data_IF_497774300569
#
_entry.id   IF_497774300569
#
_cell.length_a   1.000
_cell.length_b   1.000
_cell.length_c   1.000
_cell.angle_alpha   90.00
_cell.angle_beta   90.00
_cell.angle_gamma   90.00
#
_symmetry.space_group_name_H-M   'P 1'
#
loop_
_entity.id
_entity.type
_entity.pdbx_description
1 polymer ?
#
# COMPACT_ATOMS: atom_id res chain seq x y z
N UNK A 1 -9.02 -24.48 6.96
CA UNK A 1 -8.36 -23.20 7.62
C UNK A 1 -9.87 -22.65 7.03
N UNK A 2 -10.43 -21.81 7.83
CA UNK A 2 -11.48 -20.91 7.50
C UNK A 2 -10.76 -20.20 6.08
N UNK A 3 -11.80 -19.66 5.11
CA UNK A 3 -11.63 -19.05 3.86
C UNK A 3 -11.43 -17.72 3.99
N UNK A 4 -11.97 -17.29 5.04
CA UNK A 4 -11.38 -15.94 5.13
C UNK A 4 -9.86 -15.89 5.76
N UNK A 5 -9.64 -16.53 6.61
CA UNK A 5 -7.92 -16.70 7.33
C UNK A 5 -7.19 -16.70 5.70
N UNK A 6 -7.29 -17.58 4.71
CA UNK A 6 -6.71 -17.16 3.61
C UNK A 6 -6.49 -16.28 2.66
N UNK A 7 -7.49 -15.53 2.61
CA UNK A 7 -7.87 -14.23 2.15
C UNK A 7 -6.70 -12.99 2.93
N UNK A 8 -7.31 -12.75 3.93
CA UNK A 8 -6.36 -12.10 4.60
C UNK A 8 -4.95 -11.90 4.40
N UNK A 9 -4.57 -13.51 4.92
CA UNK A 9 -3.29 -13.81 4.93
C UNK A 9 -2.52 -13.22 3.09
N UNK A 10 -3.46 -13.94 1.71
CA UNK A 10 -3.11 -13.02 0.49
C UNK A 10 -3.16 -12.16 0.56
N UNK A 11 -4.08 -11.02 1.39
CA UNK A 11 -4.05 -9.48 1.07
C UNK A 11 -2.87 -8.93 2.07
N UNK A 12 -2.43 -9.17 2.93
CA UNK A 12 -0.95 -9.02 3.55
C UNK A 12 -0.07 -9.21 2.95
N UNK A 13 0.59 -10.38 2.77
CA UNK A 13 1.64 -10.81 1.77
C UNK A 13 1.51 -9.86 0.58
N UNK A 14 -0.03 -9.60 -0.81
CA UNK A 14 0.12 -8.83 -1.35
C UNK A 14 0.48 -7.11 -0.91
N UNK A 15 -0.06 -6.81 -0.09
CA UNK A 15 0.21 -5.27 0.79
C UNK A 15 1.95 -5.09 1.41
N UNK A 16 2.39 -6.32 1.28
CA UNK A 16 3.80 -6.49 2.09
C UNK A 16 4.82 -6.13 0.67
N UNK A 17 4.26 -7.05 -0.27
CA UNK A 17 4.87 -6.88 -1.77
C UNK A 17 5.23 -5.42 -2.63
N UNK A 18 3.68 -4.72 -1.97
CA UNK A 18 3.98 -3.73 -2.85
C UNK A 18 4.52 -2.30 -1.60
N UNK A 19 4.81 -2.66 -0.44
CA UNK A 19 5.63 -1.81 0.32
C UNK A 19 7.17 -2.32 -0.02
N UNK A 20 7.43 -3.47 -0.67
CA UNK A 20 9.14 -3.84 -0.59
C UNK A 20 9.40 -3.33 -2.20
N UNK A 21 8.43 -2.90 -2.86
CA UNK A 21 9.19 -2.61 -4.22
C UNK A 21 9.05 -1.30 -4.15
N UNK A 22 8.55 -0.49 -2.94
CA UNK A 22 9.20 1.25 -2.64
C UNK A 22 11.01 0.69 -1.78
N UNK A 23 10.49 0.11 -1.08
CA UNK A 23 11.91 -0.11 -0.31
C UNK A 23 12.49 -0.90 -1.53
N UNK A 24 12.78 -1.43 -2.34
CA UNK A 24 13.95 -1.82 -3.61
C UNK A 24 14.93 -0.12 -3.47
N UNK A 25 13.46 0.87 -3.92
CA UNK A 25 14.02 1.73 -4.09
C UNK A 25 15.40 2.76 -2.95
N UNK A 26 15.58 2.41 -2.05
CA UNK A 26 16.29 2.47 -1.22
C UNK A 26 17.39 1.26 -0.29
N UNK A 27 17.56 0.46 -1.28
CA UNK A 27 17.97 -1.11 -1.31
C UNK A 27 19.43 -0.68 -0.50
N UNK A 28 20.13 0.70 -1.50
CA UNK A 28 21.34 1.22 -0.93
C UNK A 28 21.39 1.59 0.43
N UNK A 29 20.58 1.80 1.16
CA UNK A 29 20.62 2.15 2.57
C UNK A 29 20.04 1.34 3.70
N UNK A 30 19.52 0.19 3.14
CA UNK A 30 18.72 -0.75 3.65
C UNK A 30 18.50 -2.09 3.07
N UNK A 31 19.00 -3.44 3.35
CA UNK A 31 18.25 -4.71 2.49
C UNK A 31 17.76 -5.45 3.24
N UNK A 32 17.19 -5.21 4.67
CA UNK A 32 16.37 -5.89 5.32
C UNK A 32 15.25 -5.00 6.07
N UNK A 33 14.42 -4.40 5.22
CA UNK A 33 13.84 -3.63 5.82
C UNK A 33 12.49 -4.30 6.80
N UNK A 34 12.15 -3.84 8.06
CA UNK A 34 11.35 -4.73 8.91
C UNK A 34 9.94 -3.95 9.29
N UNK A 35 8.49 -4.50 9.14
CA UNK A 35 7.63 -4.26 9.75
C UNK A 35 7.37 -3.95 11.34
N UNK A 36 7.58 -2.88 11.72
CA UNK A 36 7.54 -2.43 13.41
C UNK A 36 5.77 -2.69 13.53
N UNK A 37 4.76 -2.28 12.86
CA UNK A 37 3.28 -1.86 13.39
C UNK A 37 2.75 -1.64 12.59
N UNK A 38 1.04 -2.36 12.38
CA UNK A 38 0.01 -2.38 12.05
C UNK A 38 -0.95 -1.04 12.52
N UNK A 39 -1.29 -0.22 11.92
CA UNK A 39 -2.16 0.66 12.58
C UNK A 39 -3.74 0.60 11.54
N UNK A 40 -4.73 0.26 12.16
CA UNK A 40 -5.96 -0.03 11.60
C UNK A 40 -6.62 1.48 11.80
N UNK A 41 -7.26 2.37 10.43
CA UNK A 41 -7.30 3.60 10.43
C UNK A 41 -8.99 3.58 9.85
N UNK A 42 -9.44 2.81 10.52
CA UNK A 42 -11.36 2.58 10.08
C UNK A 42 -12.28 4.19 9.98
N UNK A 43 -12.73 4.21 8.93
CA UNK A 43 -14.04 5.63 8.55
C UNK A 43 -12.58 6.57 8.30
N UNK A 44 -11.16 6.97 8.11
CA UNK A 44 -10.36 7.40 7.95
C UNK A 44 -9.89 7.66 6.61
N UNK A 45 -10.53 8.75 5.58
CA UNK A 45 -9.63 8.63 4.29
C UNK A 45 -8.53 8.96 3.75
N UNK A 46 -7.59 8.38 3.32
CA UNK A 46 -6.45 8.99 3.17
C UNK A 46 -6.38 10.42 2.22
N UNK A 47 -5.59 11.10 2.40
CA UNK A 47 -5.41 12.37 0.75
C UNK A 47 -5.84 12.35 -0.48
N UNK A 48 -5.35 11.20 -1.16
CA UNK A 48 -5.91 10.11 -2.27
C UNK A 48 -7.25 9.85 -2.10
N UNK A 49 -7.59 9.23 -1.34
CA UNK A 49 -8.88 8.70 -1.54
C UNK A 49 -10.14 9.71 -1.31
N UNK A 50 -9.67 10.88 -0.53
CA UNK A 50 -10.63 12.00 -0.43
C UNK A 50 -10.42 13.02 -2.00
N UNK A 51 -9.69 13.52 -2.83
CA UNK A 51 -9.23 13.89 -3.72
C UNK A 51 -9.94 12.76 -4.64
N UNK A 52 -9.81 11.94 -5.02
CA UNK A 52 -10.32 10.61 -5.82
C UNK A 52 -11.81 10.55 -5.70
N UNK A 53 -12.31 10.69 -4.70
CA UNK A 53 -13.88 10.57 -4.36
C UNK A 53 -14.92 11.70 -4.86
N UNK A 54 -14.08 12.58 -4.57
CA UNK A 54 -14.33 14.27 -5.21
C UNK A 54 -14.53 14.21 -6.49
N UNK A 55 -13.83 13.23 -7.53
CA UNK A 55 -13.85 12.69 -8.97
C UNK A 55 -14.66 11.49 -9.11
N UNK A 56 -15.51 11.34 -8.14
CA UNK A 56 -16.75 10.09 -8.14
C UNK A 56 -16.19 8.76 -8.34
N UNK A 57 -14.54 8.76 -8.03
CA UNK A 57 -13.77 7.40 -7.75
C UNK A 57 -14.60 6.42 -6.67
N UNK A 58 -14.28 5.32 -6.47
CA UNK A 58 -14.82 4.15 -5.23
C UNK A 58 -14.02 4.48 -4.40
N UNK A 59 -14.24 4.44 -3.32
CA UNK A 59 -14.00 4.86 -1.72
C UNK A 59 -13.22 3.60 -1.41
N UNK A 60 -12.14 3.76 -0.20
CA UNK A 60 -11.68 1.90 0.20
C UNK A 60 -12.93 2.02 1.31
N UNK A 61 -12.84 0.76 1.06
CA UNK A 61 -13.78 -0.07 2.39
C UNK A 61 -13.09 -0.14 3.98
N UNK A 62 -11.42 -0.08 3.57
CA UNK A 62 -11.00 0.00 5.16
C UNK A 62 -9.57 0.15 4.52
N UNK A 63 -8.72 1.30 5.36
CA UNK A 63 -7.48 2.10 5.72
C UNK A 63 -6.43 1.48 6.86
N UNK A 64 -5.30 1.22 6.38
CA UNK A 64 -4.41 0.73 7.31
C UNK A 64 -2.95 1.25 6.84
N UNK A 65 -2.40 2.04 8.45
CA UNK A 65 -0.81 2.60 8.41
C UNK A 65 0.07 1.69 8.79
N UNK A 66 0.84 1.01 7.77
CA UNK A 66 2.24 0.39 8.28
C UNK A 66 3.12 0.86 8.51
N UNK A 67 4.12 0.79 9.58
CA UNK A 67 4.88 1.41 10.29
C UNK A 67 6.28 0.74 9.67
N UNK A 68 7.31 1.07 8.81
CA UNK A 68 8.48 0.03 8.73
C UNK A 68 9.74 0.56 8.72
N UNK A 69 10.63 -0.25 9.62
CA UNK A 69 11.95 0.35 10.00
C UNK A 69 12.78 -0.10 8.79
N UNK A 70 13.30 1.19 7.81
CA UNK A 70 14.44 1.09 6.99
C UNK A 70 15.18 1.06 8.08
N UNK A 71 16.41 0.33 8.97
CA UNK A 71 17.26 0.75 9.58
C UNK A 71 17.66 1.11 10.52
N UNK A 72 16.81 2.13 11.08
CA UNK A 72 16.81 2.98 12.25
C UNK A 72 15.85 4.27 12.05
N UNK A 73 15.58 4.17 10.51
CA UNK A 73 14.32 5.15 10.09
C UNK A 73 13.32 4.55 9.88
N UNK A 74 12.14 5.07 10.77
CA UNK A 74 10.48 4.39 10.60
C UNK A 74 9.61 5.28 9.16
N UNK A 75 9.58 4.46 8.72
CA UNK A 75 8.54 5.09 7.42
C UNK A 75 7.83 4.84 7.57
N UNK A 76 6.58 5.73 7.35
CA UNK A 76 4.91 5.05 7.28
C UNK A 76 4.35 5.35 5.99
N UNK A 77 3.60 3.64 5.20
CA UNK A 77 3.22 3.89 4.66
C UNK A 77 1.41 3.79 4.67
N UNK A 78 1.29 4.16 3.59
CA UNK A 78 -0.76 4.48 3.88
C UNK A 78 -1.11 3.04 2.81
N UNK A 79 -2.09 2.95 3.00
CA UNK A 79 -2.92 1.11 2.66
C UNK A 79 -4.26 1.60 2.59
N UNK A 80 -4.35 1.73 1.72
CA UNK A 80 -6.08 1.60 0.56
C UNK A 80 -6.66 0.44 0.70
N UNK A 81 -7.43 -0.67 1.00
CA UNK A 81 -8.07 -1.35 0.13
C UNK A 81 -9.51 -1.10 -0.36
N UNK A 82 -9.78 -1.19 -1.65
CA UNK A 82 -10.71 -1.38 -2.65
C UNK A 82 -11.10 -2.15 -2.80
N UNK A 83 -12.40 -3.11 -3.54
CA UNK A 83 -13.09 -3.84 -4.27
C UNK A 83 -12.40 -3.74 -5.31
N UNK A 84 -12.16 -4.95 -5.87
CA UNK A 84 -11.76 -5.40 -7.25
C UNK A 84 -12.75 -5.62 -7.93
N UNK A 85 -12.66 -5.71 -9.26
CA UNK A 85 -13.88 -6.68 -10.12
C UNK A 85 -13.58 -7.69 -9.57
N UNK A 86 -14.75 -8.26 -9.32
CA UNK A 86 -15.20 -9.54 -9.08
C UNK A 86 -15.57 -10.30 -10.38
N UNK A 87 -15.23 -11.73 -10.89
CA UNK A 87 -15.53 -12.66 -11.49
C UNK A 87 -15.82 -13.67 -11.13
N UNK A 88 -16.70 -14.82 -12.38
CA UNK A 88 -16.83 -15.87 -11.70
C UNK A 88 -15.44 -16.98 -11.38
N UNK A 89 -14.67 -16.97 -11.62
CA UNK A 89 -13.02 -17.73 -11.41
C UNK A 89 -13.20 -17.11 -10.29
N UNK A 90 -13.55 -15.33 -9.88
CA UNK A 90 -12.61 -14.92 -8.64
C UNK A 90 -13.95 -13.83 -8.19
N UNK A 91 -14.35 -15.02 -6.84
CA UNK A 91 -16.10 -13.93 -6.47
C UNK A 91 -15.03 -13.13 -5.41
N UNK A 92 -14.10 -13.28 -5.31
CA UNK A 92 -13.26 -12.39 -4.16
C UNK A 92 -11.95 -11.56 -4.59
N UNK A 93 -12.29 -10.15 -4.76
CA UNK A 93 -10.88 -9.80 -5.76
C UNK A 93 -10.65 -8.50 -4.56
N UNK A 94 -9.64 -8.39 -4.58
CA UNK A 94 -9.28 -6.97 -3.22
C UNK A 94 -8.14 -6.59 -4.13
N UNK A 95 -8.15 -4.90 -4.41
CA UNK A 95 -7.32 -4.11 -4.67
C UNK A 95 -6.83 -3.73 -3.29
N UNK A 96 -5.03 -3.50 -3.48
CA UNK A 96 -4.27 -2.91 -2.56
C UNK A 96 -3.62 -2.22 -3.31
N UNK A 97 -3.76 -0.79 -2.52
CA UNK A 97 -2.94 0.61 -2.98
C UNK A 97 -2.09 1.04 -2.04
N UNK A 98 -0.53 0.43 -2.09
CA UNK A 98 0.71 0.33 -0.69
C UNK A 98 1.09 2.19 -1.37
N UNK A 99 1.47 3.24 -0.76
CA UNK A 99 2.38 3.88 -0.90
C UNK A 99 2.78 4.73 0.85
N UNK A 100 3.74 5.36 0.19
CA UNK A 100 4.76 6.29 1.10
C UNK A 100 3.56 6.72 1.68
N UNK A 101 4.06 7.72 3.17
CA UNK A 101 3.28 8.72 3.66
C UNK A 101 3.30 10.03 2.59
N UNK A 102 2.36 10.93 2.78
CA UNK A 102 2.81 12.37 2.23
C UNK A 102 3.84 13.11 2.64
N UNK A 103 4.90 12.83 2.73
CA UNK A 103 6.32 13.84 3.21
C UNK A 103 7.12 14.00 1.27
N UNK A 104 8.09 14.81 1.56
CA UNK A 104 8.91 15.09 0.76
C UNK A 104 9.86 14.10 0.12
N UNK A 105 10.14 13.09 1.01
CA UNK A 105 10.37 11.96 0.50
C UNK A 105 9.61 10.55 0.21
N UNK A 106 8.44 10.44 0.73
CA UNK A 106 7.29 9.51 0.32
C UNK A 106 7.05 10.34 -1.69
N UNK A 107 6.67 11.54 -1.54
CA UNK A 107 6.61 11.77 -2.54
C UNK A 107 7.49 11.82 -3.88
N UNK A 108 8.94 11.81 -3.17
CA UNK A 108 10.10 11.73 -4.61
C UNK A 108 10.02 10.20 -4.93
N UNK A 109 9.73 9.13 -3.59
CA UNK A 109 9.14 7.85 -3.35
C UNK A 109 8.08 7.38 -5.08
N UNK A 110 6.88 7.98 -4.53
CA UNK A 110 5.93 7.75 -5.67
C UNK A 110 6.47 8.10 -7.16
N UNK A 111 6.37 9.38 -7.11
CA UNK A 111 7.74 9.92 -8.50
C UNK A 111 8.41 8.92 -9.33
N UNK A 112 9.48 8.07 -8.30
CA UNK A 112 10.71 7.32 -8.86
C UNK A 112 9.61 5.94 -9.75
N UNK A 113 8.77 5.80 -8.72
CA UNK A 113 8.23 4.40 -9.00
C UNK A 113 7.74 4.61 -10.32
N UNK A 114 6.19 5.64 -9.94
CA UNK A 114 5.59 5.89 -11.40
C UNK A 114 6.71 6.31 -12.76
N UNK A 115 7.36 7.05 -12.50
CA UNK A 115 8.67 7.27 -13.87
C UNK A 115 8.92 5.60 -14.03
N UNK A 116 9.95 4.58 -13.40
CA UNK A 116 9.72 2.87 -13.43
C UNK A 116 8.71 2.68 -14.21
N UNK A 117 7.61 2.92 -13.94
CA UNK A 117 6.53 1.98 -14.46
C UNK A 117 6.05 2.14 -15.85
N UNK A 118 6.47 3.89 -16.15
CA UNK A 118 6.23 4.44 -17.50
C UNK A 118 7.50 4.19 -18.47
N UNK A 119 8.70 3.50 -17.61
CA UNK A 119 9.78 3.12 -18.75
C UNK A 119 10.75 4.59 -19.06
N UNK A 120 10.72 5.12 -18.13
CA UNK A 120 10.93 6.77 -18.82
C UNK A 120 12.44 6.54 -18.25
N UNK A 121 13.06 5.60 -17.12
CA UNK A 121 14.24 5.41 -16.84
C UNK A 121 15.17 3.42 -16.44
#
# INVERSE_FOLDING_TARGET
MSMVIAIHNAVNEKTWQEILRYEKLHAQACLDPKLIRFLGRPGELSPKAQLTSFFGRTLPFDRHDWHVDRCGTPVRYVVDFYDGKQSPIHPVSIHVDARPEVSWGGLRDRFRLWAQDLNLF
#
